data_IF_936044643662
#
_entry.id   IF_936044643662
#
_cell.length_a   1.000
_cell.length_b   1.000
_cell.length_c   1.000
_cell.angle_alpha   90.00
_cell.angle_beta   90.00
_cell.angle_gamma   90.00
#
_symmetry.space_group_name_H-M   'P 1'
#
loop_
_entity.id
_entity.type
_entity.pdbx_description
1 polymer ?
#
# COMPACT_ATOMS: atom_id res chain seq x y z
N UNK A 1 8.57 12.28 8.36
CA UNK A 1 8.35 10.98 7.05
C UNK A 1 9.86 10.19 7.51
N UNK A 2 10.86 10.36 7.63
CA UNK A 2 11.87 9.87 7.52
C UNK A 2 11.94 8.79 9.27
N UNK A 3 11.15 9.17 10.28
CA UNK A 3 10.44 8.43 11.50
C UNK A 3 9.96 7.08 11.12
N UNK A 4 9.08 7.17 10.11
CA UNK A 4 8.48 6.01 9.05
C UNK A 4 9.32 5.40 8.77
N UNK A 5 10.18 5.69 7.58
CA UNK A 5 10.98 5.24 7.18
C UNK A 5 12.23 4.18 8.44
N UNK A 6 12.50 5.11 9.37
CA UNK A 6 13.61 4.68 10.11
C UNK A 6 13.02 3.50 11.12
N UNK A 7 11.83 3.35 11.36
CA UNK A 7 11.06 2.62 11.70
C UNK A 7 11.25 0.88 10.84
N UNK A 8 10.79 0.95 9.68
CA UNK A 8 10.58 -0.04 8.90
C UNK A 8 12.37 -0.68 8.88
N UNK A 9 13.13 -0.17 8.72
CA UNK A 9 14.80 -0.18 8.87
C UNK A 9 14.98 -0.61 9.92
N UNK A 10 14.31 -0.25 11.22
CA UNK A 10 14.64 -1.50 12.47
C UNK A 10 14.23 -2.63 12.43
N UNK A 11 12.88 -2.26 12.29
CA UNK A 11 11.99 -3.91 11.93
C UNK A 11 12.44 -5.08 11.12
N UNK A 12 13.21 -4.63 9.91
CA UNK A 12 13.73 -5.10 9.34
C UNK A 12 14.93 -5.80 9.58
N UNK A 13 15.89 -5.61 10.67
CA UNK A 13 16.55 -6.25 11.63
C UNK A 13 16.15 -7.19 12.44
N UNK A 14 15.96 -8.17 12.24
CA UNK A 14 15.80 -9.32 12.80
C UNK A 14 14.33 -10.21 12.41
N UNK A 15 13.96 -9.77 11.36
CA UNK A 15 12.41 -9.99 10.57
C UNK A 15 12.86 -10.56 9.01
N UNK A 16 13.90 -9.94 8.98
CA UNK A 16 14.23 -10.49 7.50
C UNK A 16 13.47 -11.94 6.38
N UNK A 17 13.28 -12.51 7.45
CA UNK A 17 12.32 -13.53 6.90
C UNK A 17 10.74 -13.19 6.53
N UNK A 18 10.20 -12.22 6.94
CA UNK A 18 9.08 -12.12 6.80
C UNK A 18 8.44 -11.98 5.25
N UNK A 19 7.84 -12.37 4.38
CA UNK A 19 7.67 -12.27 2.93
C UNK A 19 7.21 -10.75 2.27
N UNK A 20 6.97 -9.83 3.62
CA UNK A 20 7.14 -8.32 2.97
C UNK A 20 8.20 -7.90 3.26
N UNK A 21 9.73 -8.78 3.52
CA UNK A 21 11.19 -8.23 3.86
C UNK A 21 11.73 -8.80 2.50
N UNK A 22 11.05 -9.75 1.86
CA UNK A 22 11.72 -10.53 0.91
C UNK A 22 12.65 -9.77 -0.36
N UNK A 23 12.02 -8.89 -0.20
CA UNK A 23 12.85 -8.02 -1.51
C UNK A 23 13.33 -7.32 -1.20
N UNK A 24 14.31 -7.40 0.41
CA UNK A 24 15.20 -7.05 1.35
C UNK A 24 15.39 -5.65 1.34
N UNK A 25 16.50 -4.69 1.97
CA UNK A 25 16.49 -3.43 2.77
C UNK A 25 15.71 -2.02 1.69
N UNK A 26 16.98 -2.43 0.81
CA UNK A 26 16.63 -1.08 -0.35
C UNK A 26 15.09 -1.44 -1.10
N UNK A 27 14.71 -2.60 -1.30
CA UNK A 27 13.61 -2.32 -2.49
C UNK A 27 12.53 -2.23 -1.47
N UNK A 28 12.68 -2.37 0.05
CA UNK A 28 11.65 -2.09 0.89
C UNK A 28 11.69 -0.64 1.05
N UNK A 29 12.61 0.09 1.45
CA UNK A 29 12.68 1.20 1.79
C UNK A 29 12.52 2.16 0.72
N UNK A 30 12.93 1.85 -0.39
CA UNK A 30 12.33 2.65 -1.86
C UNK A 30 10.99 2.60 -2.14
N UNK A 31 10.56 1.42 -1.93
CA UNK A 31 9.24 1.38 -2.53
C UNK A 31 8.35 2.06 -1.39
N UNK A 32 8.27 2.31 -0.02
CA UNK A 32 7.83 2.98 0.95
C UNK A 32 7.83 4.51 0.27
N UNK A 33 9.19 5.01 0.36
CA UNK A 33 9.53 6.43 -0.70
C UNK A 33 8.92 6.48 -1.58
N UNK A 34 8.64 5.69 -2.51
CA UNK A 34 7.95 6.15 -3.34
C UNK A 34 6.29 6.37 -3.50
N UNK A 35 6.10 5.69 -2.73
CA UNK A 35 4.45 5.59 -2.41
C UNK A 35 4.19 6.88 -1.32
N UNK A 36 5.05 7.34 -0.55
CA UNK A 36 4.95 8.87 0.34
C UNK A 36 5.62 10.39 -0.16
N UNK A 37 5.82 9.46 -1.77
CA UNK A 37 6.29 10.91 -2.30
C UNK A 37 6.94 11.80 -1.50
N UNK A 38 7.79 11.51 -0.59
CA UNK A 38 8.86 12.85 -0.32
C UNK A 38 9.08 13.90 -0.67
N UNK A 39 9.13 15.46 -0.34
CA UNK A 39 9.61 16.22 -0.80
C UNK A 39 8.79 16.97 -2.40
N UNK A 40 7.48 16.38 -2.44
CA UNK A 40 6.75 16.30 -3.40
C UNK A 40 5.68 17.66 -2.47
N UNK A 41 5.20 18.73 -3.42
CA UNK A 41 4.56 19.61 -3.42
C UNK A 41 2.80 19.21 -2.60
N UNK A 42 2.42 19.59 -1.92
CA UNK A 42 1.18 19.40 -1.24
C UNK A 42 -0.01 18.94 -2.32
N UNK A 43 -0.42 19.72 -3.54
CA UNK A 43 -1.14 19.98 -4.37
C UNK A 43 -0.94 18.70 -5.06
N UNK A 44 0.41 18.21 -5.96
CA UNK A 44 0.82 17.30 -6.33
C UNK A 44 0.45 15.87 -5.48
N UNK A 45 0.83 15.91 -3.96
CA UNK A 45 0.07 14.55 -3.31
C UNK A 45 -1.19 14.15 -3.52
N UNK A 46 -1.75 15.22 -3.23
CA UNK A 46 -3.32 15.09 -3.37
C UNK A 46 -3.47 14.59 -4.41
N UNK A 47 -3.54 15.66 -5.90
CA UNK A 47 -3.71 14.84 -7.35
C UNK A 47 -3.39 13.38 -7.66
N UNK A 48 -2.27 12.89 -6.85
CA UNK A 48 -2.12 11.68 -6.73
C UNK A 48 -2.73 10.31 -6.04
N UNK A 49 -3.37 11.16 -5.15
CA UNK A 49 -4.08 10.14 -3.85
C UNK A 49 -5.54 10.57 -5.06
N UNK A 50 -5.73 11.04 -5.13
CA UNK A 50 -7.16 10.94 -5.62
C UNK A 50 -6.85 10.10 -6.65
N UNK A 51 -6.36 10.47 -7.95
CA UNK A 51 -6.16 9.14 -8.96
C UNK A 51 -5.72 7.96 -8.16
N UNK A 52 -5.15 7.38 -7.27
CA UNK A 52 -5.60 6.15 -6.62
C UNK A 52 -6.69 5.58 -6.30
N UNK A 53 -7.51 6.35 -5.77
CA UNK A 53 -8.78 6.67 -5.24
C UNK A 53 -10.01 6.36 -6.42
N UNK A 54 -9.71 6.96 -7.52
CA UNK A 54 -10.28 7.34 -8.98
C UNK A 54 -10.36 5.28 -9.53
N UNK A 55 -8.95 4.77 -9.43
CA UNK A 55 -8.51 3.74 -9.92
C UNK A 55 -9.17 2.65 -8.90
N UNK A 56 -8.96 2.89 -7.29
CA UNK A 56 -9.89 1.89 -6.50
C UNK A 56 -11.02 1.46 -6.45
N UNK A 57 -11.88 2.98 -6.94
CA UNK A 57 -13.41 2.78 -6.50
C UNK A 57 -13.96 1.75 -8.11
N UNK A 58 -14.99 1.84 -7.16
CA UNK A 58 -15.85 0.24 -7.90
C UNK A 58 -14.99 -0.54 -8.86
N UNK A 59 -13.69 -0.96 -7.92
CA UNK A 59 -13.14 -1.60 -8.74
C UNK A 59 -13.89 -3.12 -9.24
N UNK A 60 -14.21 -3.88 -10.61
CA UNK A 60 -14.57 -4.08 -10.98
C UNK A 60 -14.79 -5.75 -9.97
N UNK A 61 -13.75 -6.27 -9.66
CA UNK A 61 -12.91 -7.68 -8.99
C UNK A 61 -13.87 -7.65 -7.60
N UNK A 62 -13.91 -6.30 -7.03
CA UNK A 62 -13.96 -6.14 -5.60
C UNK A 62 -15.66 -6.53 -5.66
N UNK A 63 -16.28 -5.65 -6.50
CA UNK A 63 -18.03 -5.46 -6.16
C UNK A 63 -18.05 -6.97 -7.22
N UNK A 64 -17.71 -8.11 -7.57
CA UNK A 64 -18.01 -9.50 -7.97
C UNK A 64 -17.94 -10.69 -7.33
N UNK A 65 -16.69 -10.16 -6.34
CA UNK A 65 -16.56 -10.58 -4.94
C UNK A 65 -17.57 -10.67 -4.14
N UNK A 66 -18.29 -8.99 -3.79
CA UNK A 66 -19.32 -8.97 -2.96
C UNK A 66 -20.04 -9.56 -2.89
N UNK A 67 -20.77 -9.97 -4.25
CA UNK A 67 -21.77 -10.33 -5.27
C UNK A 67 -21.81 -11.83 -4.40
N UNK A 68 -20.58 -12.18 -5.27
CA UNK A 68 -20.45 -13.88 -5.07
C UNK A 68 -20.58 -13.98 -3.75
N UNK A 69 -19.85 -13.59 -2.42
CA UNK A 69 -19.83 -13.52 -1.34
C UNK A 69 -21.80 -13.15 -0.39
N UNK A 70 -22.07 -12.50 -1.16
CA UNK A 70 -23.81 -12.49 -0.89
C UNK A 70 -24.41 -13.62 -1.39
N UNK A 71 -24.74 -13.78 -2.65
CA UNK A 71 -24.67 -14.56 -3.40
C UNK A 71 -25.05 -16.57 -2.73
N UNK A 72 -23.40 -16.89 -2.56
CA UNK A 72 -23.22 -17.99 -2.65
C UNK A 72 -22.46 -18.70 -1.31
N UNK A 73 -22.37 -17.43 0.00
CA UNK A 73 -21.97 -17.45 1.14
C UNK A 73 -22.93 -17.22 2.25
N UNK A 74 -23.88 -16.41 1.70
CA UNK A 74 -24.86 -15.73 2.47
C UNK A 74 -24.03 -14.33 3.19
N UNK A 75 -22.87 -13.69 2.89
CA UNK A 75 -22.16 -12.82 4.25
C UNK A 75 -22.75 -11.69 3.27
N UNK A 76 -22.78 -10.80 4.10
CA UNK A 76 -23.66 -9.33 4.02
C UNK A 76 -22.78 -8.04 4.24
#
# INVERSE_FOLDING_TARGET
>A
MDQIVLLVEMMLVGNADLPCFAGGKKAVVEGLRSRLKPGARTSTCQMFVNQLIDQSINNWRTRWYDKYQRACLGIL
#
